data_IF_321934204437
#
_entry.id   IF_321934204437
#
_cell.length_a   1.000
_cell.length_b   1.000
_cell.length_c   1.000
_cell.angle_alpha   90.00
_cell.angle_beta   90.00
_cell.angle_gamma   90.00
#
_symmetry.space_group_name_H-M   'P 1'
#
loop_
_entity.id
_entity.type
_entity.pdbx_description
1 polymer ?
#
# COMPACT_ATOMS: atom_id res chain seq x y z
N UNK A 1 -17.66 -22.42 -10.78
CA UNK A 1 -17.74 -20.47 -10.81
C UNK A 1 -16.62 -20.11 -10.17
N UNK A 2 -15.88 -19.44 -10.60
CA UNK A 2 -14.83 -18.68 -10.39
C UNK A 2 -14.98 -17.22 -9.86
N UNK A 3 -15.45 -17.18 -8.53
CA UNK A 3 -15.47 -15.69 -7.82
C UNK A 3 -14.78 -14.88 -8.30
N UNK A 4 -14.75 -13.84 -8.84
CA UNK A 4 -14.02 -13.20 -9.65
C UNK A 4 -13.66 -12.14 -8.41
N UNK A 5 -12.41 -12.42 -7.48
CA UNK A 5 -12.06 -12.05 -6.45
C UNK A 5 -11.57 -10.50 -7.01
N UNK A 6 -11.82 -9.30 -6.09
CA UNK A 6 -11.42 -8.06 -5.74
C UNK A 6 -10.25 -7.62 -4.70
N UNK A 7 -8.67 -6.87 -5.64
CA UNK A 7 -8.55 -6.79 -4.70
C UNK A 7 -7.94 -5.49 -4.54
N UNK A 8 -7.63 -4.44 -3.06
CA UNK A 8 -7.29 -3.50 -3.08
C UNK A 8 -5.88 -3.23 -3.01
N UNK A 9 -5.26 -1.86 -3.55
CA UNK A 9 -4.20 -1.68 -3.22
C UNK A 9 -3.99 -0.32 -2.60
N UNK A 10 -3.63 -0.11 -1.44
CA UNK A 10 -3.40 1.31 -0.89
C UNK A 10 -1.64 1.40 -0.92
N UNK A 11 -1.00 3.04 -1.03
CA UNK A 11 -0.12 2.96 -1.26
C UNK A 11 -0.03 4.25 -1.54
N UNK A 12 1.75 4.93 -1.37
CA UNK A 12 2.26 6.42 -1.91
C UNK A 12 2.03 6.36 -3.20
N UNK A 13 0.77 6.03 -4.22
CA UNK A 13 1.07 5.48 -5.73
C UNK A 13 0.72 6.94 -6.48
N UNK A 14 1.23 7.03 -7.68
CA UNK A 14 0.12 8.08 -8.67
C UNK A 14 0.85 9.69 -8.55
N UNK A 15 2.31 9.76 -7.92
CA UNK A 15 3.27 10.65 -7.79
C UNK A 15 4.64 10.60 -8.47
N UNK A 16 4.45 10.28 -9.77
CA UNK A 16 5.01 10.02 -10.90
C UNK A 16 6.87 9.68 -10.55
N UNK A 17 6.72 9.18 -9.10
CA UNK A 17 8.01 8.01 -8.70
C UNK A 17 8.37 6.95 -8.85
N UNK A 18 9.65 6.77 -10.16
CA UNK A 18 9.83 5.48 -10.54
C UNK A 18 9.78 4.49 -9.04
N UNK A 19 10.48 4.65 -8.03
CA UNK A 19 10.29 3.62 -7.50
C UNK A 19 8.99 3.27 -7.30
N UNK A 20 8.41 3.85 -6.59
CA UNK A 20 6.45 3.82 -6.17
C UNK A 20 5.86 3.20 -7.41
N UNK A 21 6.19 3.26 -8.74
CA UNK A 21 5.59 2.60 -10.20
C UNK A 21 6.29 1.26 -9.96
N UNK A 22 7.72 0.98 -10.01
CA UNK A 22 8.04 -0.81 -9.86
C UNK A 22 7.62 -0.97 -8.73
N UNK A 23 7.31 -0.67 -7.55
CA UNK A 23 6.87 -0.95 -6.48
C UNK A 23 4.92 -1.53 -6.94
N UNK A 24 4.16 -0.86 -7.28
CA UNK A 24 2.91 -1.03 -7.35
C UNK A 24 3.10 -2.33 -8.31
N UNK A 25 3.55 -1.85 -9.70
CA UNK A 25 3.93 -2.78 -10.78
C UNK A 25 4.17 -4.26 -10.30
N UNK A 26 4.95 -4.63 -9.21
CA UNK A 26 5.66 -5.83 -8.33
C UNK A 26 4.25 -6.13 -7.74
N UNK A 27 3.42 -5.13 -7.28
CA UNK A 27 2.72 -5.65 -6.41
C UNK A 27 1.31 -6.19 -7.55
N UNK A 28 1.08 -5.85 -8.25
CA UNK A 28 -0.09 -6.18 -9.37
C UNK A 28 0.50 -7.23 -9.99
N UNK A 29 1.75 -7.45 -10.43
CA UNK A 29 1.85 -8.99 -11.12
C UNK A 29 1.87 -9.89 -10.08
N UNK A 30 2.37 -9.83 -9.23
CA UNK A 30 2.37 -10.93 -7.69
C UNK A 30 0.93 -11.13 -7.22
N UNK A 31 -0.06 -10.18 -7.39
CA UNK A 31 -1.55 -10.66 -6.98
C UNK A 31 -1.70 -11.54 -8.02
N UNK A 32 -1.54 -11.02 -9.61
CA UNK A 32 -2.10 -11.34 -10.46
C UNK A 32 -1.57 -13.01 -10.24
N UNK A 33 0.02 -13.27 -10.10
CA UNK A 33 0.04 -14.69 -10.17
C UNK A 33 -0.67 -15.54 -9.10
N UNK A 34 -0.66 -14.71 -7.98
CA UNK A 34 -0.69 -15.74 -6.63
C UNK A 34 -2.26 -15.68 -6.52
N UNK A 35 -3.29 -15.16 -7.50
CA UNK A 35 -4.86 -14.79 -7.05
C UNK A 35 -5.34 -15.44 -8.65
N UNK A 36 -4.29 -15.53 -9.72
CA UNK A 36 -5.34 -15.49 -11.25
C UNK A 36 -6.47 -14.29 -11.44
N UNK A 37 -6.06 -13.37 -10.98
CA UNK A 37 -6.45 -12.32 -11.52
C UNK A 37 -6.50 -11.06 -12.60
N UNK A 38 -7.36 -10.58 -13.23
CA UNK A 38 -7.05 -9.47 -14.27
C UNK A 38 -7.33 -8.54 -13.27
N UNK A 39 -6.27 -7.31 -13.98
CA UNK A 39 -5.71 -5.90 -13.63
C UNK A 39 -7.30 -5.09 -13.69
N UNK A 40 -8.29 -5.62 -14.27
CA UNK A 40 -9.41 -4.93 -13.98
C UNK A 40 -10.52 -5.44 -12.44
N UNK A 41 -9.68 -6.55 -11.79
CA UNK A 41 -10.33 -6.97 -10.66
C UNK A 41 -9.08 -5.94 -9.55
N UNK A 42 -8.37 -5.09 -9.55
CA UNK A 42 -7.69 -4.47 -9.01
C UNK A 42 -7.85 -3.44 -8.96
N UNK A 43 -8.47 -2.84 -7.73
CA UNK A 43 -8.49 -1.32 -7.44
C UNK A 43 -7.40 -0.81 -6.73
N UNK A 44 -6.72 0.13 -7.11
CA UNK A 44 -5.75 1.00 -6.58
C UNK A 44 -6.09 2.15 -6.04
N UNK A 45 -5.57 3.10 -4.68
CA UNK A 45 -5.93 4.13 -4.26
C UNK A 45 -5.16 4.79 -4.68
N UNK A 46 -4.61 6.00 -5.37
CA UNK A 46 -3.68 6.89 -6.15
C UNK A 46 -4.37 8.14 -5.66
N UNK A 47 -2.75 8.85 -5.79
CA UNK A 47 -3.06 10.49 -5.71
C UNK A 47 -3.56 10.58 -6.91
N UNK A 48 -3.08 10.37 -8.11
CA UNK A 48 -3.56 10.33 -9.92
C UNK A 48 -4.36 9.07 -10.20
N UNK A 49 -5.42 8.85 -10.15
CA UNK A 49 -6.32 7.78 -10.14
C UNK A 49 -6.56 8.07 -12.02
N UNK A 50 -6.81 8.87 -12.99
CA UNK A 50 -6.42 8.85 -14.31
C UNK A 50 -5.67 7.96 -14.93
N UNK A 51 -4.12 9.38 -14.60
CA UNK A 51 -2.46 8.19 -14.91
C UNK A 51 -2.93 6.70 -14.10
N UNK A 52 -3.03 6.65 -13.04
CA UNK A 52 -2.82 4.91 -12.65
C UNK A 52 -3.57 4.37 -13.39
N UNK A 53 -5.32 4.45 -13.58
CA UNK A 53 -5.60 3.92 -14.39
C UNK A 53 -5.09 3.04 -16.03
N UNK A 54 -4.84 4.71 -16.51
CA UNK A 54 -4.06 4.36 -17.93
C UNK A 54 -3.08 3.43 -17.95
N UNK A 55 -2.08 4.11 -17.21
CA UNK A 55 -0.87 2.89 -16.80
C UNK A 55 -0.81 1.53 -16.74
N UNK A 56 -1.64 1.08 -16.07
CA UNK A 56 -2.01 -0.05 -15.35
C UNK A 56 -3.05 -0.99 -15.58
N UNK A 57 -3.65 -0.32 -15.99
CA UNK A 57 -5.48 -0.87 -17.03
C UNK A 57 -5.97 -1.95 -14.99
N UNK A 58 -5.74 -0.74 -14.12
CA UNK A 58 -6.72 -0.83 -12.90
C UNK A 58 -7.66 0.12 -12.92
N UNK A 59 -8.55 -0.54 -11.88
CA UNK A 59 -9.65 0.27 -11.34
C UNK A 59 -9.06 1.46 -10.35
N UNK A 60 -9.18 2.68 -10.53
CA UNK A 60 -8.38 3.42 -9.73
C UNK A 60 -9.44 4.74 -8.85
N UNK A 61 -9.37 4.69 -7.39
CA UNK A 61 -9.45 6.02 -6.95
C UNK A 61 -8.95 6.69 -6.05
N UNK A 62 -8.84 8.34 -5.69
CA UNK A 62 -8.47 9.17 -5.11
C UNK A 62 -7.94 8.26 -3.40
N UNK A 63 -6.16 8.46 -3.90
CA UNK A 63 -6.35 7.70 -2.02
C UNK A 63 -6.60 9.05 -1.29
N UNK A 64 -7.23 10.00 -1.05
CA UNK A 64 -7.59 11.24 -0.15
C UNK A 64 -8.69 11.81 -1.03
N UNK A 65 -9.32 12.83 0.16
CA UNK A 65 -10.64 13.29 -0.55
C UNK A 65 -9.95 15.10 0.02
N UNK A 66 -9.72 15.85 -0.73
CA UNK A 66 -8.89 17.34 -0.25
C UNK A 66 -10.76 18.02 0.45
N UNK A 67 -10.59 18.47 1.73
CA UNK A 67 -11.78 18.94 2.27
C UNK A 67 -11.43 20.21 3.13
N UNK A 68 -10.94 21.25 2.69
CA UNK A 68 -10.61 22.21 3.59
C UNK A 68 -9.39 21.79 4.40
N UNK A 69 -9.28 21.63 6.30
CA UNK A 69 -8.70 21.41 6.84
C UNK A 69 -8.73 20.02 6.90
N UNK A 70 -7.48 19.29 8.03
CA UNK A 70 -7.14 18.09 8.00
C UNK A 70 -8.04 16.60 8.41
N UNK A 71 -8.60 17.40 9.86
CA UNK A 71 -9.94 17.01 10.40
C UNK A 71 -11.31 16.49 8.97
N UNK A 72 -11.67 17.51 8.18
CA UNK A 72 -12.75 17.44 7.25
C UNK A 72 -12.45 16.48 6.21
N UNK A 73 -10.71 16.31 5.85
CA UNK A 73 -10.02 15.99 4.52
C UNK A 73 -10.05 14.55 5.39
N UNK A 74 -9.78 14.16 6.71
CA UNK A 74 -10.23 12.88 7.24
C UNK A 74 -11.30 12.20 6.76
N UNK A 75 -12.35 12.59 7.22
CA UNK A 75 -14.08 12.86 7.61
C UNK A 75 -14.55 12.30 6.24
N UNK A 76 -13.82 13.24 5.34
CA UNK A 76 -14.58 12.76 3.64
C UNK A 76 -14.04 11.68 2.86
N UNK A 77 -12.51 11.67 3.40
CA UNK A 77 -11.92 10.21 2.83
C UNK A 77 -12.62 8.88 3.45
N UNK A 78 -12.39 8.92 4.71
CA UNK A 78 -13.07 7.87 5.36
C UNK A 78 -14.49 7.57 5.09
N UNK A 79 -15.24 8.42 4.79
CA UNK A 79 -16.42 8.57 4.30
C UNK A 79 -16.77 7.55 2.83
N UNK A 80 -16.29 8.27 1.95
CA UNK A 80 -15.68 7.91 0.26
C UNK A 80 -15.58 6.81 -0.03
N UNK A 81 -14.41 6.82 0.59
CA UNK A 81 -13.50 5.63 0.48
C UNK A 81 -13.96 4.21 1.24
N UNK A 82 -14.60 4.59 2.30
CA UNK A 82 -14.92 3.03 2.90
C UNK A 82 -15.98 2.36 1.93
N UNK A 83 -16.88 3.13 0.90
CA UNK A 83 -17.70 2.77 0.67
C UNK A 83 -17.63 1.94 -1.07
N UNK A 84 -15.92 2.15 -1.37
CA UNK A 84 -15.17 1.09 -2.12
C UNK A 84 -14.85 -0.01 -1.44
N UNK A 85 -14.00 0.44 -0.27
CA UNK A 85 -12.94 -0.90 0.57
C UNK A 85 -14.24 -1.74 1.05
N UNK A 86 -15.38 -1.27 1.05
CA UNK A 86 -16.35 -2.45 1.70
C UNK A 86 -16.69 -3.44 0.23
N UNK A 87 -16.27 -2.98 -0.69
CA UNK A 87 -16.91 -4.13 -1.76
C UNK A 87 -15.56 -4.75 -2.26
N UNK A 88 -14.93 -5.13 -1.88
CA UNK A 88 -13.26 -5.37 -2.02
C UNK A 88 -12.98 -6.87 -0.69
N UNK A 89 -12.63 -8.05 -1.55
CA UNK A 89 -12.47 -9.19 -0.65
C UNK A 89 -11.38 -9.14 0.30
N UNK A 90 -10.37 -8.27 -0.76
CA UNK A 90 -8.97 -8.17 0.42
C UNK A 90 -8.34 -7.13 0.30
N UNK A 91 -7.51 -6.64 0.64
CA UNK A 91 -6.27 -5.31 0.73
C UNK A 91 -5.25 -5.37 0.93
N UNK A 92 -4.37 -4.91 0.59
CA UNK A 92 -2.54 -4.79 0.39
C UNK A 92 -2.38 -3.34 0.70
N UNK A 93 -2.44 -3.09 1.91
CA UNK A 93 -2.03 -1.90 2.46
C UNK A 93 -0.24 -1.97 2.43
N UNK A 94 0.70 -1.53 1.38
CA UNK A 94 2.22 -1.51 1.57
C UNK A 94 2.44 -0.80 0.38
N UNK A 95 3.95 -1.40 0.27
CA UNK A 95 4.90 -0.57 -0.46
C UNK A 95 5.38 0.18 0.16
N UNK A 96 6.93 0.89 -0.19
CA UNK A 96 7.33 2.43 -0.34
C UNK A 96 7.30 2.16 1.48
N UNK A 97 7.50 3.99 1.73
CA UNK A 97 7.53 4.07 3.02
C UNK A 97 6.72 4.71 4.21
N UNK A 98 5.83 4.27 3.80
CA UNK A 98 4.27 4.66 4.20
C UNK A 98 3.84 4.24 5.92
N UNK A 99 4.82 3.84 6.54
CA UNK A 99 5.00 3.30 7.78
C UNK A 99 5.38 4.43 9.02
N UNK A 100 5.33 5.69 8.86
CA UNK A 100 6.13 6.91 9.34
C UNK A 100 4.81 8.07 9.97
N UNK A 101 5.27 8.96 9.92
CA UNK A 101 4.90 10.15 10.85
C UNK A 101 5.60 11.58 10.53
N UNK A 102 6.29 11.50 9.84
CA UNK A 102 6.90 12.77 9.67
C UNK A 102 5.85 14.22 8.99
N UNK A 103 5.17 13.60 8.18
CA UNK A 103 4.31 14.99 8.00
C UNK A 103 2.90 14.92 9.12
N UNK A 104 2.96 13.85 9.47
CA UNK A 104 1.60 13.84 10.58
C UNK A 104 0.55 13.50 9.95
N UNK A 105 0.31 13.03 8.72
CA UNK A 105 -0.44 12.60 7.46
C UNK A 105 -0.56 11.19 7.02
N UNK A 106 0.78 10.56 7.08
CA UNK A 106 0.76 9.20 6.45
C UNK A 106 0.32 8.01 7.63
N UNK A 107 0.58 7.61 8.57
CA UNK A 107 0.29 6.77 9.57
C UNK A 107 -1.33 6.76 10.08
N UNK A 108 -1.92 8.69 9.64
CA UNK A 108 -3.56 9.04 9.51
C UNK A 108 -4.05 7.86 8.72
N UNK A 109 -3.46 8.64 7.32
CA UNK A 109 -4.15 8.15 6.12
C UNK A 109 -4.17 6.53 6.43
N UNK A 110 -2.96 5.89 6.23
CA UNK A 110 -3.13 4.75 5.69
C UNK A 110 -3.93 3.93 7.00
N UNK A 111 -3.29 4.25 8.27
CA UNK A 111 -4.24 3.59 9.08
C UNK A 111 -5.80 3.84 9.35
N UNK A 112 -6.45 4.59 8.65
CA UNK A 112 -7.94 4.98 8.31
C UNK A 112 -8.22 3.64 7.06
N UNK A 113 -7.10 3.81 6.34
CA UNK A 113 -7.82 2.09 5.39
C UNK A 113 -7.92 0.93 5.94
N UNK A 114 -6.70 0.59 7.25
CA UNK A 114 -6.85 -0.58 7.77
C UNK A 114 -8.56 -0.43 8.96
N UNK A 115 -8.85 0.88 9.42
CA UNK A 115 -10.11 0.94 10.27
C UNK A 115 -11.10 0.90 9.25
N UNK A 116 -11.25 1.18 8.17
CA UNK A 116 -12.09 0.74 6.70
C UNK A 116 -12.12 -0.19 6.80
N UNK A 117 -10.82 -1.52 6.36
CA UNK A 117 -11.36 -2.50 6.00
C UNK A 117 -11.49 -3.43 7.16
N UNK A 118 -11.46 -3.16 8.54
CA UNK A 118 -11.60 -3.90 9.64
C UNK A 118 -13.15 -3.82 10.16
N UNK A 119 -13.17 -2.75 9.71
CA UNK A 119 -15.17 -1.91 10.40
C UNK A 119 -16.29 -2.79 8.86
N UNK A 120 -15.68 -3.00 7.67
CA UNK A 120 -16.44 -3.33 6.71
C UNK A 120 -15.87 -5.07 6.33
N UNK A 121 -15.18 -5.57 7.72
CA UNK A 121 -15.03 -7.33 7.58
C UNK A 121 -14.19 -7.28 6.80
N UNK A 122 -13.03 -6.69 6.01
CA UNK A 122 -12.40 -6.83 4.90
C UNK A 122 -10.77 -7.48 5.31
N UNK A 123 -10.51 -8.61 4.73
CA UNK A 123 -9.30 -9.01 5.40
C UNK A 123 -8.37 -8.23 4.54
N UNK A 124 -7.26 -7.53 5.34
CA UNK A 124 -5.79 -6.81 4.82
C UNK A 124 -4.68 -7.51 5.27
N UNK A 125 -3.60 -7.10 4.77
CA UNK A 125 -2.12 -7.19 5.13
C UNK A 125 -1.45 -5.96 4.78
N UNK A 126 -0.57 -5.43 5.73
CA UNK A 126 0.70 -4.82 5.91
C UNK A 126 1.76 -5.45 4.79
N UNK A 127 2.38 -4.93 3.42
CA UNK A 127 3.17 -5.48 2.51
C UNK A 127 4.24 -4.76 2.21
N UNK A 128 5.50 -5.19 2.56
CA UNK A 128 6.77 -4.50 2.32
C UNK A 128 6.74 -3.50 2.78
N UNK A 129 6.57 -2.55 4.05
CA UNK A 129 6.44 -1.47 4.03
C UNK A 129 8.37 -0.95 4.25
N UNK A 130 8.52 -0.09 4.45
CA UNK A 130 9.98 0.93 5.39
C UNK A 130 8.99 1.74 6.62
N UNK A 131 9.65 1.47 7.73
CA UNK A 131 8.90 2.30 8.73
C UNK A 131 10.23 3.50 9.22
N UNK A 132 9.41 4.57 9.29
CA UNK A 132 10.07 5.53 10.45
C UNK A 132 10.25 7.10 9.44
N UNK A 133 10.23 7.82 10.27
CA UNK A 133 10.06 7.92 11.28
C UNK A 133 8.58 8.28 12.41
N UNK A 134 9.05 7.61 13.44
CA UNK A 134 7.47 7.28 14.45
C UNK A 134 7.73 8.49 15.49
N UNK A 135 7.93 9.47 15.54
CA UNK A 135 7.56 10.71 16.84
C UNK A 135 6.56 10.85 17.62
N UNK A 136 5.06 10.84 17.01
CA UNK A 136 3.94 11.08 17.63
C UNK A 136 3.58 10.11 18.15
N UNK A 137 2.62 10.49 19.33
CA UNK A 137 1.34 9.32 19.76
C UNK A 137 0.60 8.94 18.75
N UNK A 138 -0.10 9.84 17.94
CA UNK A 138 -1.48 9.76 17.35
C UNK A 138 -0.80 8.52 15.79
N UNK A 139 0.61 8.85 15.22
CA UNK A 139 1.42 7.81 14.26
C UNK A 139 1.42 6.68 15.11
N UNK A 140 2.20 6.31 16.20
CA UNK A 140 2.19 5.59 16.84
C UNK A 140 0.97 4.41 17.19
N UNK A 141 -0.20 5.18 17.49
CA UNK A 141 -1.57 4.64 17.96
C UNK A 141 -1.85 4.38 16.67
N UNK A 142 -2.15 4.41 14.83
CA UNK A 142 -2.35 4.23 13.89
C UNK A 142 -1.23 2.90 13.16
N UNK A 143 -0.46 3.08 13.55
CA UNK A 143 0.55 2.26 13.00
C UNK A 143 0.14 0.91 14.02
N UNK A 144 0.01 0.96 15.39
CA UNK A 144 -0.34 -0.36 16.43
C UNK A 144 -1.70 -0.62 15.98
N UNK A 145 -2.50 0.13 15.73
CA UNK A 145 -4.14 -0.06 15.20
C UNK A 145 -3.97 -1.48 13.90
N UNK A 146 -3.49 -0.78 12.78
CA UNK A 146 -3.30 -0.96 11.21
C UNK A 146 -2.47 -2.94 12.01
N UNK A 147 -1.42 -2.42 12.58
CA UNK A 147 -0.60 -3.82 12.82
C UNK A 147 -1.21 -4.63 13.43
N UNK A 148 -2.08 -4.64 14.59
CA UNK A 148 -3.00 -4.95 15.34
C UNK A 148 -4.17 -5.83 14.42
N UNK A 149 -4.45 -4.70 13.38
CA UNK A 149 -5.65 -5.72 12.90
C UNK A 149 -5.50 -6.42 11.26
N UNK A 150 -4.08 -6.64 10.92
CA UNK A 150 -3.76 -7.16 9.69
C UNK A 150 -3.94 -8.62 9.97
N UNK A 151 -3.58 -9.21 8.58
CA UNK A 151 -3.66 -10.71 8.72
C UNK A 151 -2.03 -11.08 8.78
N UNK A 152 -1.36 -10.51 8.15
CA UNK A 152 0.41 -10.28 8.17
C UNK A 152 0.55 -8.89 8.18
N UNK A 153 1.60 -8.95 8.90
CA UNK A 153 2.45 -7.52 8.86
C UNK A 153 3.96 -8.13 8.23
N UNK A 154 4.49 -7.41 7.00
CA UNK A 154 5.95 -7.37 6.51
C UNK A 154 6.78 -5.93 6.17
N UNK A 155 7.36 -6.24 6.73
CA UNK A 155 8.65 -4.68 6.47
C UNK A 155 9.75 -4.75 5.61
N UNK A 156 10.24 -3.98 4.25
CA UNK A 156 11.52 -3.98 3.70
C UNK A 156 12.61 -4.79 4.53
N UNK A 157 13.04 -4.34 5.63
CA UNK A 157 13.89 -3.95 6.25
C UNK A 157 14.58 -4.73 7.86
N UNK A 158 15.70 -5.16 8.03
CA UNK A 158 15.40 -4.98 9.89
C UNK A 158 15.14 -3.70 10.63
N UNK A 159 15.88 -3.00 10.16
CA UNK A 159 15.82 -1.11 10.88
C UNK A 159 14.17 -1.00 10.69
N UNK A 160 13.15 -1.30 10.17
CA UNK A 160 11.54 -0.93 9.91
C UNK A 160 10.77 -1.73 10.90
N UNK A 161 11.51 -3.25 10.85
CA UNK A 161 11.02 -4.27 12.07
C UNK A 161 11.11 -4.02 13.16
N UNK A 162 12.67 -3.08 13.32
CA UNK A 162 12.69 -2.98 15.17
C UNK A 162 12.66 -2.02 15.34
N UNK A 163 12.27 -0.84 14.58
CA UNK A 163 11.35 0.19 15.35
C UNK A 163 9.86 0.36 15.59
N UNK A 164 9.05 -0.80 14.53
CA UNK A 164 7.63 -1.41 14.43
C UNK A 164 7.49 -2.14 16.19
N UNK A 165 8.58 -3.06 16.47
CA UNK A 165 9.27 -3.35 17.91
C UNK A 165 8.96 -2.44 19.26
N UNK A 166 9.79 -1.68 18.58
CA UNK A 166 10.03 -0.53 19.64
C UNK A 166 8.72 0.29 20.15
N UNK A 167 7.75 0.45 19.28
CA UNK A 167 6.38 0.84 19.00
C UNK A 167 5.46 0.31 20.04
N UNK A 168 6.05 -0.75 20.52
CA UNK A 168 5.07 -1.65 21.00
C UNK A 168 4.21 -3.03 20.23
N UNK A 169 4.34 -3.11 18.66
CA UNK A 169 4.08 -4.28 18.25
C UNK A 169 4.45 -5.44 18.78
N UNK A 170 3.28 -6.30 19.09
CA UNK A 170 4.06 -7.45 19.69
C UNK A 170 3.71 -8.70 18.34
N UNK A 171 2.80 -8.74 17.86
CA UNK A 171 2.91 -9.74 16.91
C UNK A 171 4.32 -9.62 15.65
N UNK A 172 4.42 -10.58 15.10
CA UNK A 172 5.41 -10.96 14.41
C UNK A 172 5.49 -10.57 12.94
N UNK A 173 6.59 -9.40 12.88
CA UNK A 173 7.02 -8.58 11.36
C UNK A 173 7.56 -9.61 10.65
N UNK A 174 7.44 -9.74 9.00
CA UNK A 174 8.52 -10.20 8.38
C UNK A 174 9.25 -9.53 7.79
N UNK A 175 10.52 -9.81 7.74
CA UNK A 175 11.32 -8.68 6.74
C UNK A 175 11.19 -9.75 5.26
N UNK A 176 11.12 -9.34 4.34
CA UNK A 176 10.94 -9.76 3.14
C UNK A 176 11.70 -8.79 1.84
N UNK A 177 12.55 -7.88 1.89
CA UNK A 177 13.33 -7.28 1.07
C UNK A 177 12.18 -5.88 0.65
N UNK A 178 12.92 -4.98 -0.26
CA UNK A 178 11.60 -4.09 -1.17
C UNK A 178 11.26 -4.94 -2.11
N UNK A 179 9.81 -4.21 -2.36
CA UNK A 179 8.66 -5.28 -3.46
C UNK A 179 8.79 -5.12 -4.79
N UNK A 180 10.02 -3.91 -4.90
CA UNK A 180 10.78 -3.66 -6.11
C UNK A 180 11.32 -4.49 -6.61
N UNK A 181 11.84 -5.30 -6.11
CA UNK A 181 13.22 -6.53 -6.58
C UNK A 181 12.69 -7.49 -6.76
N UNK A 182 11.24 -7.86 -6.42
CA UNK A 182 10.52 -8.70 -7.27
C UNK A 182 9.54 -8.78 -8.55
N UNK A 183 10.00 -7.73 -9.07
CA UNK A 183 9.67 -7.31 -9.94
C UNK A 183 10.44 -7.98 -11.23
N UNK A 184 9.41 -9.25 -11.49
CA UNK A 184 10.13 -9.89 -12.88
C UNK A 184 9.88 -9.02 -14.14
N UNK A 185 10.75 -8.95 -15.06
CA UNK A 185 10.51 -7.82 -16.12
C UNK A 185 11.17 -9.01 -17.10
N UNK A 186 10.28 -9.07 -18.47
CA UNK A 186 10.74 -9.84 -19.46
C UNK A 186 12.02 -8.95 -20.35
N UNK A 187 13.12 -8.59 -20.24
CA UNK A 187 14.77 -7.86 -20.72
C UNK A 187 14.57 -8.02 -21.85
N UNK A 188 14.06 -6.96 -22.93
CA UNK A 188 14.53 -7.10 -24.16
C UNK A 188 15.22 -6.16 -24.66
N UNK A 189 16.51 -6.02 -25.17
CA UNK A 189 17.62 -5.20 -25.76
C UNK A 189 18.53 -5.00 -24.55
N UNK A 190 19.21 -5.93 -24.04
CA UNK A 190 20.27 -5.66 -23.28
C UNK A 190 21.74 -5.32 -24.50
N UNK A 191 22.61 -4.12 -24.04
CA UNK A 191 23.70 -4.53 -24.60
C UNK A 191 24.64 -5.94 -24.31
N UNK A 192 25.73 -6.29 -25.14
CA UNK A 192 26.11 -7.63 -25.26
C UNK A 192 27.60 -7.39 -24.03
N UNK A 193 27.74 -5.74 -23.90
CA UNK A 193 28.51 -5.70 -22.82
C UNK A 193 28.21 -4.12 -22.32
N UNK A 194 28.34 -3.89 -21.10
CA UNK A 194 28.63 -2.82 -20.62
C UNK A 194 28.84 -1.33 -21.00
N UNK A 195 28.41 -1.01 -22.03
CA UNK A 195 28.50 0.47 -23.12
C UNK A 195 28.31 1.60 -22.24
N UNK A 196 27.53 2.06 -21.23
CA UNK A 196 27.12 2.62 -20.26
C UNK A 196 26.24 2.45 -18.98
N UNK A 197 26.75 3.31 -17.99
CA UNK A 197 25.52 2.93 -16.59
C UNK A 197 24.82 4.20 -16.72
N UNK A 198 23.28 4.11 -16.91
CA UNK A 198 21.96 4.54 -17.17
C UNK A 198 22.08 4.79 -18.51
#
# INVERSE_FOLDING_TARGET
MNVKVKIGIVGNYGNDNNGDKAILLSIIRQLQKAFQVETNDITVFSNNPKQTAAQYGVTSYPLYHKNGNAAKTFMKTYKLNKEIVKTLDFVVIGGGGILMDLYKREAPLYGSYAMMAKGSKVPYVVYGCGAGPLNTGLGKWFIRYMAKHARNISVRDPKSKALLQQIGIKREVHVIGDPAFSLEVDREGYSSEPIKIG
#
